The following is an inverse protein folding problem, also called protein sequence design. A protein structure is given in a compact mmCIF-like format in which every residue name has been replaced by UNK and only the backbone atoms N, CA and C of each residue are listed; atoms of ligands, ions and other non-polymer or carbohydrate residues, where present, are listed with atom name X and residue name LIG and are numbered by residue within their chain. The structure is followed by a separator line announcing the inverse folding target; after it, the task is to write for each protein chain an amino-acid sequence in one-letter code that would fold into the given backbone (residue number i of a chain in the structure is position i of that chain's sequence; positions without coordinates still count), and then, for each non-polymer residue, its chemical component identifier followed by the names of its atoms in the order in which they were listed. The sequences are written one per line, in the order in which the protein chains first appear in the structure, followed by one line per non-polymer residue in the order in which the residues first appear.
data_IF_780314258805
#
_entry.id   IF_780314258805
#
_cell.length_a   1.000
_cell.length_b   1.000
_cell.length_c   1.000
_cell.angle_alpha   90.00
_cell.angle_beta   90.00
_cell.angle_gamma   90.00
#
_symmetry.space_group_name_H-M   'P 1'
#
loop_
_entity.id
_entity.type
_entity.pdbx_description
1 polymer ?
#
# COMPACT_ATOMS: atom_id res chain seq x y z
N UNK A 1 -16.78 -15.76 -7.05
CA UNK A 1 -16.02 -15.08 -7.37
C UNK A 1 -14.74 -16.08 -7.58
N UNK A 2 -13.95 -16.10 -8.53
CA UNK A 2 -12.63 -17.69 -8.67
C UNK A 2 -11.86 -17.07 -8.17
N UNK A 3 -11.26 -17.90 -7.38
CA UNK A 3 -10.21 -17.25 -6.33
C UNK A 3 -8.72 -17.71 -7.21
N UNK A 4 -7.80 -16.82 -7.80
CA UNK A 4 -6.58 -17.13 -8.32
C UNK A 4 -5.78 -17.52 -7.64
N UNK A 5 -5.27 -18.89 -8.46
CA UNK A 5 -3.89 -19.60 -7.56
C UNK A 5 -2.86 -18.62 -7.31
N UNK A 6 -2.33 -19.05 -6.08
CA UNK A 6 -1.31 -18.44 -5.11
C UNK A 6 -0.15 -18.63 -5.44
N UNK A 7 0.81 -17.90 -6.00
CA UNK A 7 2.41 -18.34 -6.76
C UNK A 7 3.03 -18.01 -5.16
N UNK A 8 4.00 -19.28 -5.36
CA UNK A 8 5.04 -19.77 -4.63
C UNK A 8 6.07 -19.38 -3.78
N UNK A 9 6.34 -17.61 -4.18
CA UNK A 9 7.82 -17.48 -3.44
C UNK A 9 7.88 -16.05 -3.75
N UNK A 10 7.75 -15.42 -2.68
CA UNK A 10 8.43 -13.67 -2.61
C UNK A 10 8.90 -13.46 -0.89
N UNK A 11 9.65 -12.41 -0.86
CA UNK A 11 10.22 -12.60 0.78
C UNK A 11 9.31 -12.25 1.59
N UNK A 12 9.67 -12.88 2.65
CA UNK A 12 8.36 -13.12 3.37
C UNK A 12 8.09 -12.03 4.48
N UNK A 13 7.85 -10.91 5.48
CA UNK A 13 7.51 -10.30 6.56
C UNK A 13 6.69 -10.61 7.30
N UNK A 14 6.85 -11.38 8.64
CA UNK A 14 6.34 -12.00 9.69
C UNK A 14 5.55 -11.03 10.96
N UNK A 15 4.28 -10.73 9.97
CA UNK A 15 3.33 -9.94 11.14
C UNK A 15 2.39 -10.22 12.13
N UNK A 16 2.68 -10.06 13.33
CA UNK A 16 1.48 -10.74 14.27
C UNK A 16 0.81 -9.60 14.74
N UNK A 17 -1.18 -10.49 14.85
CA UNK A 17 -1.77 -9.71 15.14
C UNK A 17 -3.10 -10.30 15.53
N UNK A 18 -3.38 -10.04 17.09
CA UNK A 18 -5.02 -10.47 17.20
C UNK A 18 -5.99 -10.20 16.74
N UNK A 19 -6.67 -11.33 16.35
CA UNK A 19 -8.16 -11.08 15.67
C UNK A 19 -8.84 -11.25 17.05
N UNK A 20 -10.08 -11.25 16.80
CA UNK A 20 -11.39 -11.30 17.59
C UNK A 20 -11.24 -12.56 17.21
N UNK A 21 -11.97 -13.23 18.81
CA UNK A 21 -12.51 -14.28 18.76
C UNK A 21 -13.36 -14.72 17.65
N UNK A 22 -14.86 -14.08 17.45
CA UNK A 22 -15.49 -14.34 16.74
C UNK A 22 -15.34 -14.08 15.20
N UNK A 23 -13.99 -13.65 14.88
CA UNK A 23 -13.30 -13.44 13.56
C UNK A 23 -12.93 -14.74 12.98
N UNK A 24 -12.01 -15.17 13.89
CA UNK A 24 -11.32 -16.38 13.90
C UNK A 24 -12.41 -17.38 13.46
N UNK A 25 -13.53 -17.73 14.47
CA UNK A 25 -14.33 -18.29 13.57
C UNK A 25 -15.27 -18.29 12.66
N UNK A 26 -15.47 -16.81 11.83
CA UNK A 26 -15.81 -17.12 10.49
C UNK A 26 -14.58 -17.60 9.52
N UNK A 27 -13.51 -17.48 10.07
CA UNK A 27 -12.21 -17.59 8.94
C UNK A 27 -12.08 -19.15 9.05
N UNK A 28 -12.34 -20.11 10.15
CA UNK A 28 -12.18 -21.67 10.08
C UNK A 28 -13.41 -21.92 9.64
N UNK A 29 -14.73 -21.45 9.23
CA UNK A 29 -16.12 -21.81 8.69
C UNK A 29 -15.66 -21.35 7.12
N UNK A 30 -15.30 -20.56 6.81
CA UNK A 30 -14.85 -19.90 5.41
C UNK A 30 -13.93 -21.14 4.87
N UNK A 31 -12.58 -21.22 5.82
CA UNK A 31 -11.54 -22.63 5.33
C UNK A 31 -12.23 -23.77 5.29
N UNK A 32 -13.95 -24.23 5.73
CA UNK A 32 -14.13 -25.68 5.91
C UNK A 32 -14.52 -25.11 4.59
N UNK A 33 -15.46 -24.05 4.17
CA UNK A 33 -16.54 -23.95 3.19
C UNK A 33 -15.57 -24.38 1.99
N UNK A 34 -14.40 -23.82 1.63
CA UNK A 34 -13.68 -23.31 0.23
C UNK A 34 -12.96 -24.69 0.52
N UNK A 35 -12.26 -25.29 1.55
CA UNK A 35 -12.04 -26.91 1.22
C UNK A 35 -13.32 -28.01 0.76
N UNK A 36 -14.58 -27.44 1.11
CA UNK A 36 -15.54 -28.46 0.51
C UNK A 36 -16.11 -28.11 -0.72
N UNK A 37 -15.96 -26.80 -1.07
CA UNK A 37 -16.25 -26.11 -2.29
C UNK A 37 -14.92 -26.57 -3.91
N UNK A 38 -13.70 -26.43 -3.11
CA UNK A 38 -12.64 -26.74 -4.37
C UNK A 38 -11.95 -27.92 -4.15
N UNK A 39 -12.33 -28.83 -3.39
CA UNK A 39 -11.17 -29.83 -2.84
C UNK A 39 -10.12 -29.57 -2.81
N UNK A 40 -9.37 -28.59 -2.26
CA UNK A 40 -8.39 -28.35 -1.90
C UNK A 40 -7.85 -27.74 -0.51
N UNK A 41 -6.77 -28.48 0.37
CA UNK A 41 -6.27 -27.97 1.12
C UNK A 41 -5.63 -26.41 0.97
N UNK A 42 -6.45 -25.39 2.08
CA UNK A 42 -5.76 -24.13 1.83
C UNK A 42 -5.00 -24.53 3.61
N UNK A 43 -3.85 -23.32 3.80
CA UNK A 43 -3.79 -22.95 4.97
C UNK A 43 -4.27 -21.90 5.44
N UNK A 44 -4.70 -21.34 6.95
CA UNK A 44 -5.19 -20.41 7.48
C UNK A 44 -4.25 -18.75 6.41
N UNK A 45 -3.33 -19.14 6.89
CA UNK A 45 -2.12 -18.33 6.02
C UNK A 45 -2.57 -17.62 4.63
N UNK A 46 -2.53 -18.59 4.13
CA UNK A 46 -2.86 -18.62 2.49
C UNK A 46 -4.03 -17.86 1.89
N UNK A 47 -4.93 -18.55 2.87
CA UNK A 47 -6.47 -18.03 2.91
C UNK A 47 -6.48 -16.81 3.29
N UNK A 48 -5.71 -15.82 4.19
CA UNK A 48 -6.28 -14.45 4.71
C UNK A 48 -5.12 -13.97 3.73
N UNK A 49 -3.53 -14.08 3.21
CA UNK A 49 -3.21 -13.70 2.40
C UNK A 49 -3.85 -13.57 1.29
N UNK A 50 -4.63 -14.54 0.25
CA UNK A 50 -5.51 -14.03 -0.31
C UNK A 50 -6.64 -13.13 -0.47
N UNK A 51 -7.40 -13.48 0.53
CA UNK A 51 -8.40 -12.57 1.01
C UNK A 51 -7.88 -10.50 0.94
N UNK A 52 -6.95 -10.40 1.44
CA UNK A 52 -6.02 -9.25 2.05
C UNK A 52 -5.88 -9.03 0.44
N UNK A 53 -5.36 -9.45 -0.75
CA UNK A 53 -4.81 -9.44 -1.95
C UNK A 53 -5.92 -9.41 -2.89
N UNK A 54 -6.66 -9.72 -2.35
CA UNK A 54 -8.12 -9.46 -3.38
C UNK A 54 -8.97 -7.94 -2.70
N UNK A 55 -9.05 -8.17 -1.57
CA UNK A 55 -9.57 -6.55 -0.98
C UNK A 55 -8.85 -5.36 -2.00
N UNK A 56 -7.08 -5.45 -1.50
CA UNK A 56 -6.29 -4.30 -1.68
C UNK A 56 -6.67 -3.96 -3.33
N UNK A 57 -6.67 -5.34 -4.00
CA UNK A 57 -6.88 -5.63 -5.57
C UNK A 57 -8.54 -4.98 -6.27
N UNK A 58 -9.24 -4.56 -5.32
CA UNK A 58 -11.07 -4.39 -5.50
C UNK A 58 -11.04 -3.02 -4.89
N UNK A 59 -10.05 -2.52 -3.70
CA UNK A 59 -10.00 -1.11 -3.74
C UNK A 59 -9.84 -0.17 -4.38
N UNK A 60 -10.77 0.53 -5.13
CA UNK A 60 -10.52 1.40 -6.43
C UNK A 60 -9.85 2.73 -5.84
N UNK A 61 -9.92 3.41 -4.79
CA UNK A 61 -9.39 4.30 -3.77
C UNK A 61 -7.62 3.62 -3.66
N UNK A 62 -7.62 2.54 -3.12
CA UNK A 62 -6.18 2.10 -2.91
C UNK A 62 -5.52 2.16 -3.94
N UNK A 63 -6.23 1.65 -5.24
CA UNK A 63 -5.78 1.22 -6.87
C UNK A 63 -5.42 3.19 -7.21
N UNK A 64 -5.92 3.78 -7.01
CA UNK A 64 -6.15 4.85 -7.17
C UNK A 64 -4.75 6.00 -6.94
N UNK A 65 -4.71 5.68 -5.83
CA UNK A 65 -3.01 5.98 -4.91
C UNK A 65 -1.96 5.44 -5.49
N UNK A 66 -2.22 3.98 -5.52
CA UNK A 66 -0.85 3.65 -6.02
C UNK A 66 -0.30 3.82 -7.74
N UNK A 67 -1.35 4.23 -8.65
CA UNK A 67 -1.44 4.58 -9.85
C UNK A 67 -1.08 6.38 -9.61
N UNK A 68 -1.23 7.17 -8.50
CA UNK A 68 -0.51 8.49 -8.06
C UNK A 68 0.89 8.19 -8.56
N UNK A 69 1.68 8.79 -9.17
CA UNK A 69 2.81 9.25 -9.35
C UNK A 69 3.63 9.85 -7.83
N UNK A 70 4.24 8.81 -7.38
CA UNK A 70 4.69 9.10 -5.86
C UNK A 70 5.33 10.34 -6.15
N UNK A 71 4.97 11.58 -6.17
CA UNK A 71 5.85 12.73 -6.32
C UNK A 71 6.84 12.47 -5.56
N UNK A 72 7.99 11.75 -6.58
CA UNK A 72 9.63 11.60 -5.84
C UNK A 72 10.02 13.21 -5.04
N UNK A 73 10.12 12.86 -3.73
CA UNK A 73 10.30 13.63 -2.90
C UNK A 73 11.79 14.57 -3.23
N UNK A 74 11.21 15.89 -3.41
CA UNK A 74 12.82 16.84 -4.48
C UNK A 74 13.13 16.29 -3.27
N UNK A 75 14.69 16.13 -3.12
CA UNK A 75 15.74 16.48 -2.64
C UNK A 75 16.03 18.02 -2.19
N UNK A 76 15.23 18.74 -1.19
CA UNK A 76 15.52 19.73 -0.29
C UNK A 76 16.42 20.40 -0.77
N UNK A 77 16.01 21.33 -1.08
CA UNK A 77 17.34 22.68 -1.49
C UNK A 77 17.52 23.40 -0.29
N UNK A 78 19.26 23.46 -0.04
CA UNK A 78 19.48 23.98 0.75
C UNK A 78 19.38 25.46 1.03
N UNK A 79 18.57 25.75 1.82
CA UNK A 79 18.50 27.66 2.15
C UNK A 79 19.43 28.70 2.17
N UNK A 80 19.68 29.45 1.36
CA UNK A 80 20.13 30.98 1.36
C UNK A 80 21.27 31.07 2.09
N UNK A 81 22.09 32.12 1.52
CA UNK A 81 21.72 33.43 2.52
C UNK A 81 21.43 34.90 1.32
N UNK A 82 21.05 35.27 2.52
CA UNK A 82 20.59 37.30 1.76
C UNK A 82 22.19 38.37 1.81
N UNK A 83 21.89 38.61 0.45
CA UNK A 83 23.19 40.03 1.23
C UNK A 83 22.70 41.04 0.08
N UNK A 84 21.75 42.10 0.85
CA UNK A 84 22.29 43.13 1.31
C UNK A 84 22.25 44.49 0.10
N UNK A 85 21.83 45.63 0.55
CA UNK A 85 21.80 46.97 0.19
C UNK A 85 22.80 47.33 -0.51
N UNK A 86 22.66 48.88 -1.16
CA UNK A 86 23.65 49.72 -1.76
C UNK A 86 23.79 50.58 -2.86
N UNK A 87 22.94 51.25 -3.27
CA UNK A 87 22.95 52.59 -3.92
C UNK A 87 23.63 52.93 -5.32
N UNK A 88 23.42 53.30 -6.41
CA UNK A 88 24.27 53.89 -7.51
C UNK A 88 23.24 54.76 -8.26
N UNK A 89 22.48 55.59 -8.51
CA UNK A 89 22.46 56.51 -9.42
C UNK A 89 22.56 56.72 -10.89
N UNK A 90 21.43 56.90 -11.36
CA UNK A 90 21.75 57.72 -12.68
C UNK A 90 21.08 58.56 -12.89
N UNK A 91 21.08 59.98 -13.34
CA UNK A 91 20.38 61.13 -13.25
C UNK A 91 19.64 61.47 -15.16
N UNK A 92 18.58 62.09 -15.00
CA UNK A 92 18.48 63.19 -15.80
C UNK A 92 19.23 63.70 -17.33
N UNK A 93 18.13 63.39 -18.07
CA UNK A 93 18.25 64.15 -19.78
C UNK A 93 17.11 63.36 -20.05
N UNK A 94 16.66 64.12 -21.10
CA UNK A 94 15.91 65.83 -21.17
C UNK A 94 14.53 65.60 -21.90
#
# INVERSE_FOLDING_TARGET
MKLSRIPVSESTVKHTFSLKESTSDLLHKYQACYMAEHEVEITMKDMVEAMLTSFMADDKTFQKYLKQPQAAAAPSAPAAPASNYGSGAESSTL
#
